data_IF_331017146979
#
_entry.id   IF_331017146979
#
_cell.length_a   1.000
_cell.length_b   1.000
_cell.length_c   1.000
_cell.angle_alpha   90.00
_cell.angle_beta   90.00
_cell.angle_gamma   90.00
#
_symmetry.space_group_name_H-M   'P 1'
#
loop_
_entity.id
_entity.type
_entity.pdbx_description
1 polymer ?
#
# COMPACT_ATOMS: atom_id res chain seq x y z
N UNK A 1 -44.23 -21.09 -24.95
CA UNK A 1 -43.62 -22.48 -24.35
C UNK A 1 -43.53 -22.58 -22.60
N UNK A 2 -44.21 -22.28 -21.86
CA UNK A 2 -43.56 -22.14 -20.24
C UNK A 2 -42.59 -23.66 -19.70
N UNK A 3 -41.85 -23.88 -18.64
CA UNK A 3 -41.34 -24.31 -17.88
C UNK A 3 -41.10 -23.53 -16.61
N UNK A 4 -42.37 -23.67 -15.61
CA UNK A 4 -42.43 -23.14 -14.22
C UNK A 4 -41.59 -24.28 -13.53
N UNK A 5 -40.44 -24.14 -12.87
CA UNK A 5 -40.36 -25.05 -11.44
C UNK A 5 -39.68 -23.78 -10.32
N UNK A 6 -40.62 -23.40 -9.40
CA UNK A 6 -40.95 -23.30 -8.55
C UNK A 6 -39.79 -22.94 -7.36
N UNK A 7 -40.58 -22.01 -6.50
CA UNK A 7 -39.72 -21.33 -5.34
C UNK A 7 -39.89 -22.24 -4.05
N UNK A 8 -38.99 -21.94 -3.18
CA UNK A 8 -39.25 -21.93 -2.17
C UNK A 8 -38.88 -20.28 -0.97
N UNK A 9 -39.96 -19.43 -0.60
CA UNK A 9 -40.74 -19.18 -0.14
C UNK A 9 -39.95 -19.28 1.65
N UNK A 10 -39.28 -18.01 2.18
CA UNK A 10 -39.50 -18.05 3.52
C UNK A 10 -38.13 -16.77 4.01
N UNK A 11 -38.56 -15.38 3.45
CA UNK A 11 -38.28 -14.19 4.12
C UNK A 11 -39.20 -12.88 4.21
N UNK A 12 -39.35 -12.68 5.59
CA UNK A 12 -40.41 -11.76 6.22
C UNK A 12 -40.41 -10.18 6.13
N UNK A 13 -41.70 -10.15 4.91
CA UNK A 13 -42.50 -8.18 4.54
C UNK A 13 -41.78 -7.62 5.72
N UNK A 14 -40.70 -6.25 5.35
CA UNK A 14 -40.87 -5.36 6.08
C UNK A 14 -41.77 -4.17 5.75
N UNK A 15 -42.49 -3.12 5.84
CA UNK A 15 -43.00 -2.57 5.58
C UNK A 15 -42.90 -1.05 5.21
N UNK A 16 -42.51 -0.77 3.89
CA UNK A 16 -41.76 0.48 3.74
C UNK A 16 -42.75 1.54 3.94
N UNK A 17 -41.93 2.24 5.52
CA UNK A 17 -43.01 3.50 5.49
C UNK A 17 -42.34 4.58 4.53
N UNK A 18 -43.32 5.02 3.86
CA UNK A 18 -43.07 6.47 3.05
C UNK A 18 -43.33 7.71 3.62
N UNK A 19 -41.91 8.48 3.78
CA UNK A 19 -41.66 9.60 4.23
C UNK A 19 -42.47 10.70 3.20
N UNK A 20 -43.41 11.36 4.12
CA UNK A 20 -43.48 12.48 2.99
C UNK A 20 -42.93 13.82 2.55
N UNK A 21 -43.55 14.21 1.54
CA UNK A 21 -42.28 15.19 0.47
C UNK A 21 -42.45 16.84 1.11
N UNK A 22 -41.36 17.27 0.90
CA UNK A 22 -41.44 18.65 0.68
C UNK A 22 -40.51 19.60 1.38
N UNK A 23 -39.29 20.32 1.19
CA UNK A 23 -38.42 21.08 2.36
C UNK A 23 -36.89 21.66 1.61
N UNK A 24 -36.95 22.12 0.76
CA UNK A 24 -35.99 22.74 0.39
C UNK A 24 -34.61 23.76 1.04
N UNK A 25 -33.44 22.94 1.11
CA UNK A 25 -32.28 24.32 1.59
C UNK A 25 -30.83 23.40 1.01
N UNK A 26 -30.36 24.58 0.41
CA UNK A 26 -29.41 23.90 -0.35
C UNK A 26 -27.67 24.50 0.45
N UNK A 27 -26.89 23.55 0.71
CA UNK A 27 -26.05 24.13 0.50
C UNK A 27 -24.87 23.30 0.21
N UNK A 28 -23.91 23.17 -0.56
CA UNK A 28 -22.45 23.01 -0.44
C UNK A 28 -21.91 21.64 -1.13
N UNK A 29 -21.93 20.98 -2.23
CA UNK A 29 -19.89 20.41 -3.01
C UNK A 29 -19.86 18.98 -2.66
N UNK A 30 -20.55 18.15 -3.31
CA UNK A 30 -19.88 17.05 -3.40
C UNK A 30 -19.09 17.16 -5.17
N UNK A 31 -17.75 16.84 -4.83
CA UNK A 31 -17.33 16.45 -5.93
C UNK A 31 -17.55 15.35 -6.68
N UNK A 32 -18.33 15.19 -7.42
CA UNK A 32 -18.45 14.08 -8.60
C UNK A 32 -17.43 13.90 -9.41
N UNK A 33 -17.20 12.77 -9.28
CA UNK A 33 -16.11 12.46 -10.14
C UNK A 33 -17.05 11.87 -11.32
N UNK A 34 -16.41 12.39 -12.66
CA UNK A 34 -17.13 12.92 -13.75
C UNK A 34 -16.50 12.14 -15.04
N UNK A 35 -16.72 11.27 -15.43
CA UNK A 35 -15.91 10.75 -17.14
C UNK A 35 -15.54 12.16 -17.69
N UNK A 36 -14.65 12.79 -18.29
CA UNK A 36 -14.96 13.30 -19.18
C UNK A 36 -14.49 12.46 -20.23
N UNK A 37 -15.15 12.75 -21.64
CA UNK A 37 -15.16 11.67 -22.79
C UNK A 37 -15.00 13.26 -23.86
N UNK A 38 -13.46 13.17 -24.16
CA UNK A 38 -12.83 14.24 -25.26
C UNK A 38 -13.28 13.32 -26.29
N UNK A 39 -13.92 13.69 -26.98
CA UNK A 39 -14.11 13.43 -28.97
C UNK A 39 -12.98 14.11 -29.69
N UNK A 40 -11.97 13.93 -29.86
CA UNK A 40 -10.99 13.94 -30.64
C UNK A 40 -11.32 13.17 -31.78
N UNK A 41 -11.19 13.40 -33.08
CA UNK A 41 -10.94 12.40 -34.27
C UNK A 41 -10.20 11.78 -34.15
N UNK A 42 -10.47 10.25 -34.52
CA UNK A 42 -9.79 9.81 -34.70
C UNK A 42 -8.63 8.82 -33.59
N UNK A 43 -9.10 8.02 -32.58
CA UNK A 43 -8.27 7.36 -31.84
C UNK A 43 -9.13 6.44 -30.90
N UNK A 44 -8.00 5.44 -30.44
CA UNK A 44 -9.08 4.58 -29.73
C UNK A 44 -9.22 5.36 -28.21
N UNK A 45 -10.32 4.87 -27.71
CA UNK A 45 -10.52 5.19 -26.33
C UNK A 45 -9.86 4.41 -25.38
N UNK A 46 -8.62 5.46 -24.60
CA UNK A 46 -8.27 5.06 -23.76
C UNK A 46 -8.77 5.80 -21.93
N UNK A 47 -9.61 4.42 -21.12
CA UNK A 47 -10.01 4.93 -20.13
C UNK A 47 -8.95 5.34 -19.22
N UNK A 48 -8.85 6.36 -19.09
CA UNK A 48 -8.64 7.56 -18.59
C UNK A 48 -8.71 7.22 -16.56
N UNK A 49 -7.98 6.79 -15.99
CA UNK A 49 -8.48 5.76 -14.47
C UNK A 49 -8.04 7.39 -13.45
N UNK A 50 -8.52 7.01 -12.60
CA UNK A 50 -7.84 8.42 -11.27
C UNK A 50 -8.08 7.79 -10.23
N UNK A 51 -7.24 8.73 -9.51
CA UNK A 51 -7.34 7.73 -7.76
C UNK A 51 -7.97 9.28 -7.10
N UNK A 52 -8.75 8.69 -5.78
CA UNK A 52 -9.05 9.53 -4.94
C UNK A 52 -8.27 9.25 -3.81
N UNK A 53 -7.97 10.02 -2.88
CA UNK A 53 -7.96 9.65 -1.21
C UNK A 53 -8.70 9.98 -0.50
N UNK A 54 -9.06 9.59 0.97
CA UNK A 54 -10.26 10.60 1.83
C UNK A 54 -9.48 11.18 2.62
N UNK A 55 -7.84 10.56 2.99
CA UNK A 55 -7.21 11.86 3.83
C UNK A 55 -6.30 11.92 2.75
N UNK A 56 -6.47 12.95 2.91
CA UNK A 56 -4.75 13.68 1.32
C UNK A 56 -4.11 14.08 2.90
N UNK A 57 -2.80 14.48 2.40
CA UNK A 57 -1.77 15.08 3.26
C UNK A 57 -2.08 16.28 3.73
N UNK A 58 -2.65 17.04 2.62
CA UNK A 58 -3.08 18.81 3.41
C UNK A 58 -3.17 19.14 4.91
N UNK A 59 -4.14 18.71 5.34
CA UNK A 59 -4.44 18.74 6.65
C UNK A 59 -3.01 18.49 7.70
N UNK A 60 -2.28 17.31 7.45
CA UNK A 60 -0.85 17.44 7.89
C UNK A 60 -0.06 18.32 7.55
N UNK A 61 0.56 18.99 6.10
CA UNK A 61 0.47 19.91 6.03
C UNK A 61 0.52 21.51 6.34
N UNK A 62 -0.50 21.60 6.67
CA UNK A 62 -0.72 22.96 7.45
C UNK A 62 -0.47 22.56 8.68
N UNK A 63 -0.94 21.68 9.63
CA UNK A 63 -0.34 21.34 11.12
C UNK A 63 1.59 22.25 10.54
N UNK A 64 2.36 21.10 9.98
CA UNK A 64 3.27 21.40 9.81
C UNK A 64 3.74 22.14 9.55
N UNK A 65 3.56 23.61 8.86
CA UNK A 65 3.57 24.65 8.91
C UNK A 65 3.00 25.61 9.75
N UNK A 66 1.92 25.48 10.72
CA UNK A 66 1.59 26.52 12.06
C UNK A 66 2.33 25.84 13.11
N UNK A 67 3.18 24.45 13.05
CA UNK A 67 4.32 24.20 14.20
C UNK A 67 5.24 24.71 14.16
N UNK A 68 5.90 25.26 12.88
CA UNK A 68 7.40 26.11 12.99
C UNK A 68 7.53 26.64 13.85
N UNK A 69 6.92 27.83 14.88
CA UNK A 69 7.34 28.21 15.86
C UNK A 69 6.99 27.42 17.57
N UNK A 70 6.74 26.10 17.08
CA UNK A 70 5.86 25.61 18.25
C UNK A 70 7.38 24.42 18.59
N UNK A 71 8.64 24.72 19.46
CA UNK A 71 9.77 23.87 19.23
C UNK A 71 9.48 22.86 19.94
N UNK A 72 9.07 22.43 21.21
CA UNK A 72 8.74 21.52 22.22
C UNK A 72 7.48 20.32 21.27
N UNK A 73 6.74 20.65 20.31
CA UNK A 73 5.71 20.08 19.73
C UNK A 73 6.72 19.30 18.67
N UNK A 74 8.06 20.05 18.06
CA UNK A 74 7.94 19.97 16.96
C UNK A 74 9.40 18.89 17.15
N UNK A 75 9.24 19.01 18.34
CA UNK A 75 10.88 17.54 19.34
C UNK A 75 9.91 16.44 19.39
N UNK A 76 8.84 16.77 20.32
CA UNK A 76 8.14 15.65 20.61
C UNK A 76 7.96 14.85 19.13
N UNK A 77 7.40 15.07 17.51
CA UNK A 77 7.82 14.41 16.76
C UNK A 77 8.59 13.78 16.54
N UNK A 78 9.86 14.42 16.74
CA UNK A 78 11.23 13.94 16.53
C UNK A 78 11.46 12.70 17.33
N UNK A 79 11.06 12.93 18.57
CA UNK A 79 11.58 12.13 19.28
C UNK A 79 10.55 10.63 19.03
N UNK A 80 9.23 10.76 18.52
CA UNK A 80 8.39 9.81 17.83
C UNK A 80 8.94 9.21 17.63
N UNK A 81 9.80 9.59 16.11
CA UNK A 81 10.61 8.62 15.40
C UNK A 81 10.08 9.11 13.97
N UNK A 82 9.11 10.76 13.92
CA UNK A 82 8.86 11.07 13.20
C UNK A 82 9.20 12.28 12.36
N UNK A 83 10.41 12.21 12.25
CA UNK A 83 11.14 13.87 12.00
C UNK A 83 11.24 14.16 10.38
N UNK A 84 11.40 12.82 10.14
CA UNK A 84 11.69 13.22 8.30
C UNK A 84 9.83 13.73 7.93
N UNK A 85 8.62 13.82 8.40
CA UNK A 85 7.31 13.83 8.37
C UNK A 85 7.50 14.97 8.16
N UNK A 86 8.48 15.87 8.86
CA UNK A 86 8.74 17.43 8.85
C UNK A 86 8.96 18.04 7.59
N UNK A 87 9.54 17.22 6.31
CA UNK A 87 9.76 18.03 5.65
C UNK A 87 8.58 18.10 4.38
N UNK A 88 7.64 17.31 4.39
CA UNK A 88 6.42 16.90 3.88
C UNK A 88 6.35 18.36 3.10
N UNK A 89 6.01 18.33 1.79
CA UNK A 89 5.65 19.50 0.95
C UNK A 89 5.18 18.82 -0.41
N UNK A 90 3.90 18.28 -0.45
CA UNK A 90 3.08 17.32 -1.28
C UNK A 90 1.90 18.29 -1.98
N UNK A 91 1.98 18.26 -3.24
CA UNK A 91 0.64 19.01 -4.21
C UNK A 91 -0.67 18.58 -4.06
N UNK A 92 -1.32 19.35 -3.59
CA UNK A 92 -2.91 18.97 -3.60
C UNK A 92 -3.07 18.05 -4.13
N UNK A 93 -3.33 17.56 -5.75
CA UNK A 93 -3.19 16.34 -6.29
C UNK A 93 -2.71 16.24 -7.35
N UNK A 94 -3.05 14.98 -8.41
CA UNK A 94 -2.11 14.31 -9.17
C UNK A 94 -3.36 12.90 -9.82
N UNK A 95 -4.62 13.34 -9.56
CA UNK A 95 -5.50 11.76 -9.79
C UNK A 95 -4.80 10.90 -10.72
N UNK A 96 -4.74 11.55 -11.94
CA UNK A 96 -4.34 10.38 -13.29
C UNK A 96 -3.27 9.39 -13.42
N UNK A 97 -2.00 10.65 -12.44
CA UNK A 97 -0.69 9.84 -12.20
C UNK A 97 -0.57 8.93 -11.12
N UNK A 98 -1.52 9.39 -10.15
CA UNK A 98 -1.41 8.45 -8.72
C UNK A 98 -2.28 7.46 -9.20
N UNK A 99 -3.38 7.04 -10.49
CA UNK A 99 -4.21 5.62 -10.50
C UNK A 99 -3.18 4.94 -11.24
N UNK A 100 -2.28 5.90 -12.29
CA UNK A 100 -1.21 4.41 -13.00
C UNK A 100 -0.17 4.41 -12.08
N UNK A 101 0.21 5.26 -11.07
CA UNK A 101 0.96 4.84 -10.45
C UNK A 101 0.65 3.67 -9.65
N UNK A 102 -0.50 3.78 -8.57
CA UNK A 102 -1.21 2.76 -8.34
C UNK A 102 -1.48 1.18 -8.87
N UNK A 103 -2.00 1.31 -10.22
CA UNK A 103 -2.06 0.43 -11.25
C UNK A 103 -0.96 -0.52 -11.45
N UNK A 104 0.05 0.23 -11.50
CA UNK A 104 1.89 -0.09 -11.71
C UNK A 104 2.00 -1.30 -10.24
N UNK A 105 1.47 -1.37 -9.67
CA UNK A 105 2.11 -2.09 -8.38
C UNK A 105 1.79 -3.20 -8.37
N UNK A 106 2.79 -4.27 -8.30
CA UNK A 106 2.92 -5.69 -8.13
C UNK A 106 2.82 -5.87 -6.44
N UNK A 107 1.43 -6.28 -6.02
CA UNK A 107 1.09 -6.25 -4.56
C UNK A 107 1.90 -7.77 -4.70
N UNK A 108 2.47 -8.66 -4.83
CA UNK A 108 2.60 -9.94 -5.23
C UNK A 108 4.74 -9.88 -4.74
N UNK A 109 5.14 -9.64 -6.05
CA UNK A 109 5.99 -8.98 -5.94
C UNK A 109 7.11 -8.09 -5.01
N UNK A 110 6.05 -7.12 -4.41
CA UNK A 110 5.88 -5.72 -3.88
C UNK A 110 7.04 -4.52 -4.36
N UNK A 111 6.63 -4.29 -5.83
CA UNK A 111 7.63 -3.39 -6.79
C UNK A 111 6.89 -2.35 -7.44
N UNK A 112 7.22 -1.90 -8.16
CA UNK A 112 6.30 -0.89 -9.17
C UNK A 112 7.25 -1.43 -10.53
N UNK A 113 6.19 -1.87 -10.49
CA UNK A 113 6.33 -2.22 -12.68
C UNK A 113 6.45 -1.08 -13.73
N UNK A 114 7.58 -1.06 -14.16
CA UNK A 114 7.60 0.45 -14.85
C UNK A 114 7.81 -0.17 -16.49
N UNK A 115 8.14 1.26 -17.60
CA UNK A 115 8.29 0.04 -19.03
C UNK A 115 9.48 -0.56 -19.24
N UNK A 116 9.24 -1.43 -20.10
CA UNK A 116 10.10 -2.33 -20.51
C UNK A 116 10.70 -3.35 -19.22
N UNK A 117 9.44 -3.64 -18.75
CA UNK A 117 9.49 -5.34 -18.04
C UNK A 117 10.56 -4.77 -17.04
N UNK A 118 10.89 -3.69 -16.56
CA UNK A 118 11.92 -3.45 -15.32
C UNK A 118 10.86 -3.19 -14.09
N UNK A 119 11.78 -3.21 -12.97
CA UNK A 119 11.04 -2.97 -11.61
C UNK A 119 11.41 -2.27 -10.60
N UNK A 120 10.75 -1.61 -10.00
CA UNK A 120 11.31 -1.06 -8.56
C UNK A 120 10.90 -1.61 -7.36
N UNK A 121 11.74 -2.86 -6.65
CA UNK A 121 11.25 -3.50 -6.02
C UNK A 121 11.37 -2.40 -4.94
N UNK A 122 10.56 -2.36 -3.71
CA UNK A 122 10.18 -1.95 -2.40
C UNK A 122 10.33 -2.53 -1.28
N UNK A 123 11.45 -2.66 -0.30
CA UNK A 123 11.44 -2.76 0.70
C UNK A 123 10.82 -1.88 2.26
N UNK A 124 10.98 -2.64 3.46
CA UNK A 124 10.97 -1.96 4.70
C UNK A 124 12.10 -0.56 4.74
N UNK A 125 13.37 -1.33 4.25
CA UNK A 125 13.76 -0.08 4.46
C UNK A 125 13.81 1.54 3.46
N UNK A 126 13.32 1.19 2.47
CA UNK A 126 13.12 2.59 1.19
C UNK A 126 12.22 3.24 2.06
N UNK A 127 10.85 2.70 2.83
CA UNK A 127 10.20 3.93 3.88
C UNK A 127 11.15 4.37 4.36
N UNK A 128 11.63 3.91 5.27
CA UNK A 128 12.75 5.01 6.16
C UNK A 128 13.95 5.99 5.32
N UNK A 129 14.16 5.10 4.23
CA UNK A 129 15.01 6.16 3.06
C UNK A 129 13.95 7.33 2.87
N UNK A 130 12.78 7.12 2.60
CA UNK A 130 11.97 8.47 2.21
C UNK A 130 11.21 9.47 3.33
N UNK A 131 11.02 8.83 4.49
CA UNK A 131 10.51 9.22 5.43
C UNK A 131 11.34 9.32 6.58
N UNK A 132 12.40 8.48 6.54
CA UNK A 132 12.92 8.29 8.26
C UNK A 132 12.10 8.16 9.50
N UNK A 133 11.48 7.09 8.92
CA UNK A 133 10.35 6.49 9.77
C UNK A 133 11.21 5.16 10.59
N UNK A 134 10.98 5.08 11.81
CA UNK A 134 11.83 3.65 12.90
C UNK A 134 11.55 2.41 11.87
N UNK A 135 12.83 1.54 11.90
CA UNK A 135 12.68 0.60 11.35
C UNK A 135 13.17 -0.77 11.99
N UNK A 136 11.81 -2.13 12.09
CA UNK A 136 12.24 -3.18 12.97
C UNK A 136 11.84 -2.45 14.70
N UNK A 137 12.05 -3.46 14.96
CA UNK A 137 11.90 -3.11 16.50
C UNK A 137 10.39 -3.86 16.62
N UNK A 138 9.20 -3.33 18.02
CA UNK A 138 8.02 -3.74 17.74
C UNK A 138 7.06 -3.47 16.97
N UNK A 139 6.55 -5.31 16.33
CA UNK A 139 5.96 -5.69 15.41
C UNK A 139 4.26 -4.72 15.60
N UNK A 140 4.40 -4.10 14.71
CA UNK A 140 2.70 -2.86 14.87
C UNK A 140 1.37 -4.25 14.44
N UNK A 141 0.94 -4.53 14.87
CA UNK A 141 -0.75 -5.54 14.74
C UNK A 141 -1.70 -4.59 15.51
N UNK A 142 -2.52 -5.02 14.14
CA UNK A 142 -3.91 -4.19 14.47
C UNK A 142 -5.01 -5.43 15.64
N UNK A 143 -4.98 -4.51 15.99
CA UNK A 143 -6.51 -5.56 17.04
C UNK A 143 -7.75 -5.65 16.19
N UNK A 144 -7.74 -7.04 16.30
CA UNK A 144 -8.99 -7.47 15.93
C UNK A 144 -10.29 -7.50 17.13
N UNK A 145 -9.86 -7.46 18.37
CA UNK A 145 -10.87 -7.49 19.53
C UNK A 145 -9.88 -6.36 20.67
N UNK A 146 -11.21 -5.20 21.21
CA UNK A 146 -10.84 -4.56 21.75
C UNK A 146 -10.40 -5.21 23.17
N UNK A 147 -9.59 -4.42 23.96
CA UNK A 147 -9.02 -4.67 25.39
C UNK A 147 -10.01 -3.90 25.85
N UNK A 148 -9.49 -4.11 27.76
CA UNK A 148 -9.86 -2.33 29.00
C UNK A 148 -8.76 -1.19 28.14
N UNK A 149 -7.81 -1.30 28.21
CA UNK A 149 -7.25 -0.27 27.86
C UNK A 149 -7.14 0.69 26.83
N UNK A 150 -7.43 -0.05 25.33
CA UNK A 150 -7.73 0.52 24.00
C UNK A 150 -8.97 1.34 24.06
N UNK A 151 -10.32 0.70 25.03
CA UNK A 151 -11.55 1.27 25.60
C UNK A 151 -11.17 2.45 26.10
N UNK A 152 -10.32 2.71 26.83
CA UNK A 152 -10.07 3.76 28.10
C UNK A 152 -9.53 4.74 27.17
N UNK A 153 -8.34 4.54 26.40
CA UNK A 153 -7.75 5.60 25.60
C UNK A 153 -8.60 6.16 24.81
N UNK A 154 -9.54 5.22 24.11
CA UNK A 154 -10.55 6.24 22.82
C UNK A 154 -11.77 6.38 23.56
N UNK A 155 -11.86 6.63 24.87
CA UNK A 155 -12.52 7.68 25.59
C UNK A 155 -11.92 8.49 25.85
N UNK A 156 -10.43 8.36 26.13
CA UNK A 156 -9.52 10.02 26.65
C UNK A 156 -9.84 10.69 24.89
N UNK A 157 -9.17 9.97 24.39
CA UNK A 157 -9.01 10.88 22.90
C UNK A 157 -10.25 11.00 22.28
N UNK A 158 -11.71 10.86 22.76
CA UNK A 158 -13.28 11.77 21.70
C UNK A 158 -13.17 12.57 23.17
N UNK A 159 -12.79 12.43 24.69
CA UNK A 159 -13.60 13.16 25.36
C UNK A 159 -12.30 14.44 25.01
N UNK A 160 -11.23 14.90 25.15
CA UNK A 160 -10.23 15.32 24.38
C UNK A 160 -10.68 16.35 23.60
N UNK A 161 -11.24 15.28 22.63
CA UNK A 161 -11.65 16.48 21.20
C UNK A 161 -13.44 16.48 21.09
N UNK A 162 -13.93 17.13 22.46
CA UNK A 162 -15.22 17.17 22.87
C UNK A 162 -16.39 16.29 22.18
N UNK A 163 -15.94 14.64 23.02
CA UNK A 163 -17.01 14.08 23.49
C UNK A 163 -18.12 13.22 22.42
N UNK A 164 -18.00 13.78 21.07
CA UNK A 164 -19.01 13.45 19.77
C UNK A 164 -18.63 12.28 19.15
N UNK A 165 -17.48 11.96 19.26
CA UNK A 165 -17.04 11.01 18.09
C UNK A 165 -15.59 10.60 17.88
N UNK A 166 -15.12 10.27 16.55
CA UNK A 166 -13.72 10.23 16.35
C UNK A 166 -13.52 11.56 15.53
N UNK A 167 -12.98 12.52 16.32
CA UNK A 167 -12.41 13.90 15.88
C UNK A 167 -12.59 13.98 14.16
N UNK A 168 -12.86 15.23 13.40
CA UNK A 168 -12.63 15.54 12.01
C UNK A 168 -11.36 15.89 11.74
N UNK A 169 -10.46 15.99 10.43
CA UNK A 169 -9.15 16.10 10.62
C UNK A 169 -8.77 17.59 10.52
N UNK A 170 -9.49 18.03 10.58
CA UNK A 170 -9.84 19.84 10.55
C UNK A 170 -9.57 19.97 12.40
N UNK A 171 -10.77 19.58 12.91
CA UNK A 171 -10.61 19.84 14.50
C UNK A 171 -9.27 19.04 15.09
N UNK A 172 -8.53 17.81 14.50
CA UNK A 172 -7.19 17.56 15.25
C UNK A 172 -6.43 18.93 14.89
N UNK A 173 -6.96 18.90 13.46
CA UNK A 173 -5.39 20.61 13.42
C UNK A 173 -5.58 21.36 14.35
N UNK A 174 -7.19 21.96 14.44
CA UNK A 174 -6.78 23.05 15.15
C UNK A 174 -6.79 22.92 16.50
N UNK A 175 -6.82 21.78 17.29
CA UNK A 175 -6.51 21.38 18.48
C UNK A 175 -5.03 20.90 18.48
N UNK A 176 -4.51 20.26 17.56
CA UNK A 176 -2.65 20.35 17.74
C UNK A 176 -2.09 21.38 17.61
N UNK A 177 -2.74 22.53 16.65
CA UNK A 177 -1.88 23.81 17.09
C UNK A 177 -2.03 24.69 17.95
N UNK A 178 -3.44 24.42 18.70
CA UNK A 178 -3.04 25.61 19.96
C UNK A 178 -2.03 25.81 20.83
N UNK A 179 -1.72 26.79 21.05
CA UNK A 179 -0.39 26.97 21.68
C UNK A 179 0.40 26.83 22.94
N UNK A 180 -1.46 26.46 24.03
CA UNK A 180 -1.48 26.21 25.25
C UNK A 180 -1.54 25.02 25.34
N UNK A 181 -1.82 24.21 24.50
CA UNK A 181 -1.12 22.59 24.32
C UNK A 181 -0.59 21.94 23.95
N UNK A 182 0.59 21.08 25.36
CA UNK A 182 1.38 20.77 25.79
C UNK A 182 1.33 19.23 24.91
N UNK A 183 2.80 18.68 24.12
CA UNK A 183 3.13 17.60 23.96
C UNK A 183 2.53 16.21 24.64
N UNK A 184 1.90 16.45 25.32
CA UNK A 184 1.90 15.15 26.02
C UNK A 184 0.88 13.98 25.27
N UNK A 185 0.34 12.90 26.10
CA UNK A 185 0.23 11.75 25.15
C UNK A 185 -1.06 11.94 24.55
N UNK A 186 -2.08 12.72 24.81
CA UNK A 186 -3.33 13.16 24.27
C UNK A 186 -3.00 13.69 22.87
N UNK A 187 -1.97 14.53 22.53
CA UNK A 187 -1.27 15.41 21.55
C UNK A 187 -0.42 14.99 21.05
N UNK A 188 0.06 13.87 20.93
CA UNK A 188 0.83 12.89 20.46
C UNK A 188 -0.31 11.71 19.88
N UNK A 189 -0.90 11.15 20.43
CA UNK A 189 -2.04 10.40 19.88
C UNK A 189 -2.82 10.87 18.75
N UNK A 190 -3.61 12.00 19.05
CA UNK A 190 -4.09 13.04 17.92
C UNK A 190 -2.61 12.64 16.96
N UNK A 191 -1.52 13.92 17.23
CA UNK A 191 -0.50 13.85 15.96
C UNK A 191 -0.19 12.06 15.29
N UNK A 192 -0.28 11.36 16.05
CA UNK A 192 -0.46 9.93 15.42
C UNK A 192 -1.53 9.40 14.69
N UNK A 193 -2.66 9.34 15.43
CA UNK A 193 -3.94 9.55 14.16
C UNK A 193 -3.67 10.48 12.34
N UNK A 194 -2.95 11.53 12.83
CA UNK A 194 -3.50 12.20 11.31
C UNK A 194 -2.27 11.80 10.74
N UNK A 195 -0.93 11.84 10.89
CA UNK A 195 -0.28 11.32 10.27
C UNK A 195 -0.24 9.63 9.69
N UNK A 196 -0.48 8.51 10.67
CA UNK A 196 -0.43 7.33 10.32
C UNK A 196 -2.13 7.16 9.19
N UNK A 197 -2.71 8.26 9.09
CA UNK A 197 -3.74 8.15 7.88
C UNK A 197 -4.04 9.29 6.95
N UNK A 198 -2.74 9.50 6.82
CA UNK A 198 -2.33 10.95 5.50
C UNK A 198 -1.06 10.09 5.24
N UNK A 199 -0.56 9.55 5.84
CA UNK A 199 0.62 8.78 5.07
C UNK A 199 1.25 7.40 4.66
N UNK A 200 1.10 6.75 5.98
CA UNK A 200 0.90 5.02 5.86
C UNK A 200 -0.14 4.48 5.57
N UNK A 201 -1.32 4.39 6.08
CA UNK A 201 -2.42 3.46 6.36
C UNK A 201 -3.99 4.63 6.72
N UNK A 202 -5.10 5.01 5.68
CA UNK A 202 -5.90 5.27 5.63
C UNK A 202 -6.88 4.11 5.82
N UNK A 203 -8.76 4.72 5.95
CA UNK A 203 -9.59 3.48 5.54
C UNK A 203 -10.18 3.85 4.50
N UNK A 204 -11.21 3.18 3.59
CA UNK A 204 -12.19 3.49 3.17
C UNK A 204 -13.12 4.02 3.70
N UNK A 205 -13.64 4.28 4.54
CA UNK A 205 -14.13 4.73 5.72
C UNK A 205 -14.39 6.44 6.15
N UNK A 206 -15.31 7.10 6.61
CA UNK A 206 -14.85 8.48 6.60
C UNK A 206 -14.34 8.84 8.01
N UNK A 207 -14.56 7.94 9.13
CA UNK A 207 -13.81 7.67 9.89
C UNK A 207 -12.14 7.39 9.80
N UNK A 208 -11.54 8.19 10.37
CA UNK A 208 -9.78 7.68 10.87
C UNK A 208 -9.33 6.54 11.18
N UNK A 209 -8.12 5.97 10.64
CA UNK A 209 -7.94 4.33 10.98
C UNK A 209 -7.47 5.07 12.33
N UNK A 210 -7.95 4.05 13.24
CA UNK A 210 -7.24 3.82 14.84
C UNK A 210 -7.42 2.43 15.49
N UNK A 211 -7.00 1.47 13.98
CA UNK A 211 -6.87 0.32 14.28
C UNK A 211 -5.51 -0.11 15.13
N UNK A 212 -4.47 0.51 15.04
CA UNK A 212 -3.19 0.58 15.75
C UNK A 212 -3.20 0.76 16.98
N UNK A 213 -3.99 0.63 17.69
CA UNK A 213 -4.47 1.03 19.23
C UNK A 213 -3.48 0.89 20.12
N UNK A 214 -2.48 -0.45 20.23
CA UNK A 214 -1.47 -1.47 21.12
C UNK A 214 -0.18 0.33 20.68
N UNK A 215 0.01 0.38 19.47
CA UNK A 215 1.04 1.46 19.56
C UNK A 215 0.70 2.78 20.52
N UNK A 216 -0.37 2.72 20.53
CA UNK A 216 -0.81 4.15 20.89
C UNK A 216 -1.30 4.68 22.05
N UNK A 217 -1.19 3.14 22.89
CA UNK A 217 -1.38 2.83 24.26
C UNK A 217 -0.55 3.47 25.39
N UNK A 218 0.86 3.39 25.43
CA UNK A 218 2.18 3.84 25.47
C UNK A 218 2.95 4.47 24.59
N UNK A 219 2.38 6.11 24.98
CA UNK A 219 3.46 7.18 23.77
C UNK A 219 4.70 7.08 23.65
N UNK A 220 5.35 6.82 24.77
CA UNK A 220 6.84 6.65 24.96
C UNK A 220 7.63 5.53 24.49
N UNK A 221 7.17 4.67 23.85
CA UNK A 221 7.24 3.69 22.98
C UNK A 221 7.12 3.55 21.46
N UNK A 222 6.73 4.87 21.05
CA UNK A 222 6.40 5.13 19.47
C UNK A 222 7.41 4.87 18.59
N UNK A 223 8.20 5.19 19.16
CA UNK A 223 9.72 5.38 18.44
C UNK A 223 10.20 3.75 18.23
N UNK A 224 9.90 2.95 19.08
CA UNK A 224 10.38 1.52 18.93
C UNK A 224 9.55 0.84 17.90
N UNK A 225 9.06 1.20 17.51
CA UNK A 225 7.99 0.17 16.72
C UNK A 225 8.33 0.14 15.56
N UNK A 226 7.77 -0.93 14.77
CA UNK A 226 8.35 -0.84 12.97
C UNK A 226 7.52 -0.37 11.74
N UNK A 227 7.31 0.94 11.93
CA UNK A 227 6.53 1.79 10.94
C UNK A 227 6.67 1.00 9.88
N UNK A 228 7.94 1.17 9.45
CA UNK A 228 8.55 0.67 7.70
C UNK A 228 7.66 -0.37 7.42
N UNK A 229 7.85 -1.68 8.32
CA UNK A 229 7.31 -2.38 7.75
C UNK A 229 5.79 -2.92 7.63
N UNK A 230 5.30 -2.04 9.31
CA UNK A 230 3.43 -1.85 8.46
C UNK A 230 3.33 -0.70 7.65
N UNK A 231 4.22 0.32 7.07
CA UNK A 231 3.55 0.52 5.94
C UNK A 231 3.75 -0.18 4.31
N UNK A 232 4.47 -0.98 4.28
CA UNK A 232 4.78 -1.92 3.47
C UNK A 232 3.52 -2.81 3.30
N UNK A 233 3.20 -3.20 4.18
CA UNK A 233 1.96 -4.42 4.61
C UNK A 233 0.76 -3.38 4.02
N UNK A 234 0.63 -1.83 4.36
CA UNK A 234 -0.45 -1.04 3.79
C UNK A 234 -1.04 -1.19 2.46
N UNK A 235 0.90 -0.91 1.89
CA UNK A 235 0.61 -0.92 0.62
C UNK A 235 0.40 -2.05 0.01
N UNK A 236 0.63 -2.92 0.11
CA UNK A 236 0.31 -4.57 -0.39
C UNK A 236 -1.53 -4.61 -0.16
N UNK A 237 -1.71 -4.57 0.77
CA UNK A 237 -3.59 -4.33 1.08
C UNK A 237 -4.32 -3.44 0.46
N UNK A 238 -3.65 -2.19 0.27
CA UNK A 238 -4.47 -1.15 -0.55
C UNK A 238 -4.46 -1.19 -1.80
N UNK A 239 -2.99 -1.92 -2.62
CA UNK A 239 -2.79 -2.16 -3.80
C UNK A 239 -3.94 -2.98 -4.36
N UNK A 240 -4.25 -3.70 -4.04
CA UNK A 240 -5.12 -5.32 -3.94
C UNK A 240 -6.46 -4.85 -4.03
N UNK A 241 -6.72 -3.82 -3.28
CA UNK A 241 -7.95 -3.34 -2.47
C UNK A 241 -8.51 -2.21 -3.55
N UNK A 242 -7.54 -1.22 -4.50
CA UNK A 242 -7.93 -0.69 -5.10
C UNK A 242 -7.96 -1.01 -6.07
N UNK A 243 -7.00 -2.09 -6.79
CA UNK A 243 -6.83 -2.89 -8.01
C UNK A 243 -8.23 -4.06 -8.29
N UNK A 244 -9.14 -4.27 -7.52
CA UNK A 244 -9.88 -5.00 -7.27
C UNK A 244 -11.00 -4.09 -8.36
N UNK A 245 -11.11 -2.73 -7.76
CA UNK A 245 -12.27 -1.70 -7.97
C UNK A 245 -11.98 -0.78 -8.24
N UNK A 246 -11.42 -0.10 -9.26
CA UNK A 246 -11.13 1.28 -9.66
C UNK A 246 -11.35 2.30 -9.13
N UNK A 247 -12.23 2.21 -8.80
CA UNK A 247 -13.69 3.65 -8.45
C UNK A 247 -13.32 3.66 -7.03
N UNK A 248 -12.80 2.60 -6.47
CA UNK A 248 -12.52 2.68 -4.67
C UNK A 248 -11.43 4.22 -4.78
N UNK A 249 -11.69 4.70 -3.13
CA UNK A 249 -10.70 5.03 -2.60
C UNK A 249 -9.16 4.37 -2.74
N UNK A 250 -8.62 4.98 -2.72
CA UNK A 250 -6.87 4.47 -2.27
C UNK A 250 -6.70 4.78 -0.94
N UNK A 251 -6.67 3.58 0.15
CA UNK A 251 -6.31 3.90 1.60
C UNK A 251 -4.81 3.92 1.81
N UNK A 252 -3.90 3.52 0.88
CA UNK A 252 -2.28 3.25 0.83
C UNK A 252 -1.39 4.59 1.08
N UNK A 253 -0.40 4.12 1.03
CA UNK A 253 1.07 5.45 1.36
C UNK A 253 1.58 6.18 0.41
N UNK A 254 0.11 6.67 -0.17
CA UNK A 254 0.61 7.71 -1.71
C UNK A 254 1.82 8.54 -1.27
N UNK A 255 1.99 9.05 -0.66
CA UNK A 255 3.46 9.89 -0.66
C UNK A 255 4.47 9.59 -0.89
N UNK A 256 4.61 8.15 0.07
CA UNK A 256 6.15 7.21 -0.13
C UNK A 256 5.65 6.62 -1.58
N UNK A 257 4.99 6.41 -2.01
CA UNK A 257 5.03 5.48 -2.84
C UNK A 257 5.41 6.68 -4.48
N UNK A 258 5.15 7.66 -4.39
CA UNK A 258 5.12 8.45 -5.53
C UNK A 258 6.62 9.19 -4.78
N UNK A 259 7.34 9.16 -3.84
CA UNK A 259 8.56 9.64 -3.57
C UNK A 259 9.41 8.49 -4.16
N UNK A 260 8.99 7.20 -3.72
CA UNK A 260 10.60 6.23 -4.12
C UNK A 260 10.50 6.02 -5.43
N UNK A 261 9.02 6.15 -6.60
CA UNK A 261 8.81 6.42 -7.86
C UNK A 261 10.68 7.10 -8.07
N UNK A 262 9.97 8.79 -7.95
CA UNK A 262 10.10 9.78 -8.27
C UNK A 262 12.58 9.47 -8.00
N UNK A 263 12.35 8.80 -6.94
CA UNK A 263 14.00 8.76 -6.71
C UNK A 263 14.34 7.75 -7.82
N UNK A 264 13.51 6.56 -7.53
CA UNK A 264 14.47 5.59 -8.14
C UNK A 264 14.51 5.22 -10.02
N UNK A 265 13.39 6.33 -10.07
CA UNK A 265 13.61 5.76 -11.55
C UNK A 265 13.97 7.62 -12.11
N UNK A 266 15.37 8.00 -12.38
CA UNK A 266 16.20 8.77 -13.11
C UNK A 266 15.14 9.00 -14.31
N UNK A 267 14.16 10.65 -15.02
CA UNK A 267 13.82 10.92 -15.65
C UNK A 267 14.71 12.34 -16.18
N UNK A 268 15.39 12.13 -17.99
CA UNK A 268 16.25 12.84 -18.37
C UNK A 268 17.39 12.93 -17.69
N UNK A 269 18.38 14.32 -18.47
CA UNK A 269 19.47 14.44 -17.30
C UNK A 269 19.07 15.36 -16.35
N UNK A 270 18.17 14.98 -15.32
CA UNK A 270 17.80 15.74 -13.69
C UNK A 270 18.28 14.98 -12.65
N UNK A 271 19.36 15.27 -12.36
CA UNK A 271 20.11 14.83 -11.37
C UNK A 271 19.06 15.24 -9.45
N UNK A 272 18.79 14.63 -9.31
CA UNK A 272 18.24 14.97 -7.67
C UNK A 272 19.45 14.98 -6.85
N UNK A 273 19.68 15.18 -5.28
CA UNK A 273 20.40 14.75 -4.29
C UNK A 273 19.16 13.99 -3.72
N UNK A 274 20.12 12.61 -3.43
CA UNK A 274 19.33 11.50 -2.72
C UNK A 274 20.03 11.39 -0.94
N UNK A 275 19.28 12.49 -0.35
CA UNK A 275 19.80 12.39 1.10
C UNK A 275 18.27 12.55 1.72
N UNK A 276 18.73 11.34 2.91
CA UNK A 276 17.68 11.16 3.72
C UNK A 276 17.48 11.70 4.67
N UNK A 277 16.06 12.10 5.33
CA UNK A 277 15.01 11.36 4.31
C UNK A 277 14.60 12.03 3.22
N UNK A 278 14.87 11.30 2.27
CA UNK A 278 14.25 11.26 0.33
C UNK A 278 12.93 12.60 0.16
N UNK A 279 12.05 12.13 1.28
CA UNK A 279 10.97 13.32 1.17
C UNK A 279 11.42 14.77 1.15
N UNK A 280 12.28 14.83 1.73
CA UNK A 280 13.35 16.32 1.70
C UNK A 280 13.81 17.23 0.23
N UNK A 281 14.01 15.86 -0.37
CA UNK A 281 14.42 16.54 -2.05
C UNK A 281 13.29 17.22 -2.35
N UNK A 282 12.19 16.64 -2.37
CA UNK A 282 10.70 16.88 -3.24
C UNK A 282 9.64 17.29 -2.86
N UNK A 283 9.96 18.94 -2.95
CA UNK A 283 9.16 19.77 -2.77
C UNK A 283 7.61 19.51 -4.24
N UNK A 284 6.77 20.55 -3.68
CA UNK A 284 5.35 20.31 -4.30
C UNK A 284 5.90 21.15 -6.21
N UNK A 285 6.73 21.59 -6.05
CA UNK A 285 7.05 22.18 -7.67
C UNK A 285 7.74 21.41 -8.24
N UNK A 286 9.01 20.43 -7.79
CA UNK A 286 9.85 19.49 -8.27
C UNK A 286 8.78 18.29 -8.35
N UNK A 287 8.01 17.99 -7.40
CA UNK A 287 6.69 16.76 -8.26
C UNK A 287 5.88 17.50 -8.95
N UNK A 288 5.39 18.51 -9.23
CA UNK A 288 4.31 18.81 -10.34
C UNK A 288 5.08 18.79 -11.49
N UNK A 289 6.42 19.35 -11.45
CA UNK A 289 7.34 18.79 -13.07
C UNK A 289 7.64 17.59 -13.25
N UNK A 290 7.94 17.13 -12.18
CA UNK A 290 7.85 15.33 -12.79
C UNK A 290 6.90 14.72 -13.32
N UNK A 291 5.84 15.16 -12.31
CA UNK A 291 4.36 14.32 -12.90
C UNK A 291 3.78 14.97 -14.43
N UNK A 292 4.31 16.20 -14.94
CA UNK A 292 4.31 16.80 -16.12
C UNK A 292 5.13 15.81 -17.33
N UNK A 293 6.24 15.53 -16.71
CA UNK A 293 7.50 15.27 -18.01
C UNK A 293 6.52 13.27 -18.02
N UNK A 294 5.75 12.72 -16.92
CA UNK A 294 5.70 11.21 -17.01
C UNK A 294 4.53 11.67 -18.25
N UNK A 295 3.44 12.18 -18.20
CA UNK A 295 2.73 12.70 -18.53
C UNK A 295 3.26 12.98 -19.91
N UNK A 296 3.69 13.52 -20.28
CA UNK A 296 4.52 14.24 -21.54
C UNK A 296 5.09 12.91 -22.34
N UNK A 297 5.52 12.23 -21.56
CA UNK A 297 7.23 11.47 -22.37
C UNK A 297 6.67 10.11 -22.13
N UNK A 298 5.78 9.64 -21.40
CA UNK A 298 4.64 8.27 -20.74
C UNK A 298 5.65 7.65 -19.48
N UNK A 299 4.50 6.83 -19.02
CA UNK A 299 5.41 5.82 -17.19
C UNK A 299 6.02 5.07 -17.63
N UNK A 300 7.23 5.18 -16.05
CA UNK A 300 7.67 4.42 -16.55
C UNK A 300 9.01 4.02 -16.77
N UNK A 301 9.71 5.17 -17.71
CA UNK A 301 10.52 4.99 -18.97
C UNK A 301 11.98 5.85 -17.67
N UNK A 302 12.79 5.91 -18.44
CA UNK A 302 13.97 6.55 -17.76
C UNK A 302 14.85 5.59 -16.76
N UNK A 303 15.89 6.19 -16.39
CA UNK A 303 17.10 5.60 -16.02
C UNK A 303 16.97 5.09 -14.43
N UNK A 304 17.34 3.56 -13.88
CA UNK A 304 16.69 2.88 -12.99
C UNK A 304 17.98 3.38 -12.30
N UNK A 305 18.04 3.91 -10.99
CA UNK A 305 19.11 4.31 -9.96
C UNK A 305 19.41 3.12 -8.69
N UNK A 306 20.72 2.89 -8.76
CA UNK A 306 21.26 1.85 -7.61
C UNK A 306 20.06 2.13 -6.18
N UNK A 307 19.90 1.41 -5.22
CA UNK A 307 19.62 1.55 -4.15
C UNK A 307 20.33 2.23 -3.53
N UNK A 308 20.31 3.18 -2.17
CA UNK A 308 20.96 3.48 -1.37
C UNK A 308 21.39 2.54 -0.37
N UNK A 309 22.40 2.08 -0.09
CA UNK A 309 22.86 0.64 0.43
C UNK A 309 23.24 2.01 2.26
N UNK A 310 22.54 1.64 2.97
CA UNK A 310 22.28 1.45 5.03
C UNK A 310 23.21 0.86 5.19
N UNK A 311 24.55 1.25 5.70
CA UNK A 311 25.29 0.66 6.07
C UNK A 311 25.35 0.87 7.94
N UNK A 312 24.58 0.07 8.78
CA UNK A 312 24.75 -0.31 10.15
C UNK A 312 26.29 0.11 10.82
N UNK A 313 26.31 0.72 11.32
CA UNK A 313 27.37 1.07 12.42
C UNK A 313 28.08 0.35 12.53
N UNK A 314 28.37 -0.99 11.75
CA UNK A 314 29.06 -2.02 12.02
C UNK A 314 29.84 -2.44 10.59
N UNK A 315 29.27 -1.26 9.33
CA UNK A 315 29.68 -1.98 7.99
C UNK A 315 28.98 -3.43 7.65
N UNK A 316 28.19 -4.06 8.23
CA UNK A 316 27.89 -5.03 7.48
C UNK A 316 26.32 -4.85 6.88
N UNK A 317 25.74 -5.53 5.70
CA UNK A 317 24.43 -5.30 5.14
C UNK A 317 23.17 -5.39 6.35
N UNK A 318 22.50 -4.42 6.45
CA UNK A 318 21.23 -5.01 7.35
C UNK A 318 20.51 -6.55 7.00
N UNK A 319 21.27 -7.61 7.74
CA UNK A 319 19.96 -8.70 7.72
C UNK A 319 18.78 -8.29 8.71
N UNK A 320 17.87 -8.65 7.48
CA UNK A 320 16.77 -8.24 8.63
C UNK A 320 16.53 -9.88 8.91
N UNK A 321 16.59 -10.35 10.27
CA UNK A 321 16.21 -11.46 10.80
C UNK A 321 14.75 -11.20 10.87
N UNK A 322 14.58 -12.29 9.96
CA UNK A 322 12.75 -12.49 10.07
C UNK A 322 12.31 -12.99 11.35
N UNK A 323 12.17 -12.59 12.83
CA UNK A 323 12.12 -13.18 14.11
C UNK A 323 10.91 -13.57 13.63
N UNK A 324 10.42 -15.07 13.80
CA UNK A 324 9.15 -16.29 13.57
C UNK A 324 9.01 -16.16 14.51
N UNK A 325 7.55 -15.41 15.12
CA UNK A 325 7.21 -15.44 16.60
C UNK A 325 6.64 -17.03 16.72
N UNK A 326 6.80 -17.30 18.04
CA UNK A 326 6.28 -18.88 18.90
C UNK A 326 4.28 -18.86 18.57
N UNK A 327 3.71 -17.56 18.20
CA UNK A 327 2.42 -17.58 17.54
C UNK A 327 1.76 -17.84 16.54
N UNK A 328 2.00 -18.76 15.86
CA UNK A 328 1.14 -19.19 14.98
C UNK A 328 0.49 -18.17 13.56
N UNK A 329 0.78 -17.17 13.22
CA UNK A 329 0.51 -16.61 12.12
C UNK A 329 1.69 -15.82 12.02
N UNK A 330 2.12 -16.43 10.85
CA UNK A 330 3.19 -16.17 9.32
C UNK A 330 2.84 -16.20 8.15
N UNK A 331 2.86 -15.62 6.87
CA UNK A 331 2.57 -15.80 6.06
C UNK A 331 1.19 -16.30 5.20
N UNK A 332 0.56 -15.18 5.25
CA UNK A 332 -0.45 -15.29 4.34
C UNK A 332 0.06 -15.18 2.83
N UNK A 333 0.57 -16.34 2.73
CA UNK A 333 0.39 -16.98 1.54
C UNK A 333 -1.13 -16.82 1.07
N UNK A 334 -1.81 -16.35 0.97
CA UNK A 334 -3.12 -17.11 0.54
C UNK A 334 -3.31 -18.28 0.16
N UNK A 335 -4.01 -19.49 0.02
CA UNK A 335 -4.24 -20.61 -0.38
C UNK A 335 -4.25 -20.89 -1.99
N UNK A 336 -4.85 -19.58 -2.50
CA UNK A 336 -5.27 -19.72 -3.79
C UNK A 336 -3.73 -18.67 -4.15
N UNK A 337 -2.68 -18.07 -3.55
CA UNK A 337 -1.57 -17.63 -4.07
C UNK A 337 -0.72 -18.79 -3.70
N UNK A 338 -0.73 -19.59 -2.86
CA UNK A 338 0.46 -20.59 -2.95
C UNK A 338 -0.08 -21.72 -4.15
N UNK A 339 -1.30 -21.82 -4.58
CA UNK A 339 -1.92 -23.09 -5.64
C UNK A 339 -1.10 -21.93 -7.00
N UNK A 340 -1.23 -20.68 -6.70
CA UNK A 340 -0.68 -20.41 -8.07
C UNK A 340 0.87 -20.33 -8.44
N UNK A 341 1.71 -20.37 -7.04
CA UNK A 341 2.90 -19.89 -7.59
C UNK A 341 3.30 -21.89 -7.82
N UNK A 342 2.79 -22.47 -7.05
CA UNK A 342 2.80 -24.19 -7.43
C UNK A 342 2.80 -24.35 -8.91
N UNK A 343 1.51 -24.04 -9.30
CA UNK A 343 0.28 -24.02 -10.55
C UNK A 343 1.97 -23.11 -11.89
N UNK A 344 2.09 -21.81 -11.61
CA UNK A 344 3.26 -21.67 -12.51
C UNK A 344 4.76 -21.92 -11.95
N UNK A 345 5.25 -22.68 -10.95
CA UNK A 345 6.50 -23.54 -11.26
C UNK A 345 5.94 -25.06 -11.81
N UNK A 346 5.07 -25.70 -11.50
CA UNK A 346 4.69 -26.81 -12.13
C UNK A 346 4.59 -26.78 -13.98
N UNK A 347 4.04 -25.79 -14.11
CA UNK A 347 3.74 -25.58 -15.83
C UNK A 347 5.37 -25.23 -16.32
N UNK A 348 6.07 -24.27 -15.77
CA UNK A 348 7.29 -24.25 -16.04
C UNK A 348 8.27 -25.57 -16.08
N UNK A 349 7.68 -26.72 -15.13
CA UNK A 349 8.90 -27.70 -14.81
C UNK A 349 8.18 -28.69 -16.01
N UNK A 350 6.73 -28.77 -16.06
CA UNK A 350 6.33 -29.33 -17.45
C UNK A 350 6.70 -28.90 -18.84
N UNK A 351 6.95 -27.49 -18.99
CA UNK A 351 7.44 -27.07 -20.16
C UNK A 351 9.23 -27.69 -20.39
N UNK A 352 10.04 -27.54 -19.53
CA UNK A 352 11.05 -27.79 -19.46
C UNK A 352 11.35 -29.19 -19.40
N UNK A 353 10.21 -30.56 -18.66
CA UNK A 353 10.45 -31.52 -19.38
C UNK A 353 10.56 -31.86 -21.31
N UNK A 354 9.24 -31.23 -21.51
CA UNK A 354 8.57 -31.50 -23.05
C UNK A 354 10.10 -30.73 -24.22
N UNK A 355 10.67 -29.84 -23.06
CA UNK A 355 11.74 -29.45 -24.50
C UNK A 355 12.39 -31.05 -24.51
N UNK A 356 12.79 -31.11 -23.08
CA UNK A 356 14.14 -32.11 -22.60
C UNK A 356 13.64 -33.39 -23.51
N UNK A 357 12.35 -34.05 -23.46
CA UNK A 357 11.96 -34.70 -24.33
C UNK A 357 11.84 -34.96 -26.00
N UNK A 358 11.93 -33.57 -26.61
CA UNK A 358 12.54 -33.33 -27.74
C UNK A 358 13.54 -33.41 -27.92
N UNK A 359 14.85 -32.76 -27.21
CA UNK A 359 16.24 -33.06 -27.16
C UNK A 359 16.52 -34.38 -27.05
N UNK A 360 15.94 -35.09 -26.20
CA UNK A 360 16.17 -36.63 -26.05
C UNK A 360 15.80 -37.38 -27.55
N UNK A 361 14.51 -37.02 -28.15
CA UNK A 361 14.12 -37.72 -28.98
C UNK A 361 14.98 -36.91 -30.60
N UNK A 362 15.23 -36.42 -30.35
CA UNK A 362 16.50 -35.34 -30.85
C UNK A 362 17.81 -36.48 -31.57
N UNK A 363 18.44 -36.53 -30.39
CA UNK A 363 19.65 -37.56 -29.81
C UNK A 363 19.32 -38.84 -30.12
N UNK A 364 18.18 -39.39 -30.09
CA UNK A 364 17.76 -40.41 -31.06
C UNK A 364 18.43 -40.90 -32.21
N UNK A 365 18.40 -39.80 -32.73
CA UNK A 365 18.84 -39.55 -34.91
C UNK A 365 20.23 -39.78 -34.61
N UNK A 366 21.08 -40.23 -33.56
CA UNK A 366 22.69 -39.77 -33.42
C UNK A 366 22.69 -41.11 -32.72
N UNK A 367 22.03 -41.84 -31.99
CA UNK A 367 22.26 -43.42 -31.20
C UNK A 367 21.27 -44.53 -31.59
N UNK A 368 22.33 -45.67 -31.35
CA UNK A 368 21.57 -46.87 -31.79
C UNK A 368 20.57 -47.90 -30.89
N UNK A 369 20.43 -47.02 -29.78
CA UNK A 369 19.71 -47.51 -28.58
C UNK A 369 18.60 -46.25 -28.29
N UNK A 370 17.68 -46.55 -28.01
CA UNK A 370 16.53 -45.70 -27.66
C UNK A 370 17.67 -45.42 -25.84
N UNK A 371 17.05 -43.77 -26.09
CA UNK A 371 17.72 -42.64 -24.40
C UNK A 371 16.38 -43.26 -24.12
N UNK A 372 14.98 -43.13 -24.13
CA UNK A 372 14.10 -42.91 -23.29
C UNK A 372 13.46 -45.00 -22.96
N UNK A 373 13.66 -44.74 -22.06
CA UNK A 373 13.00 -46.29 -21.55
C UNK A 373 11.90 -46.08 -20.90
N UNK A 374 11.16 -47.29 -20.66
CA UNK A 374 9.69 -47.11 -20.06
C UNK A 374 9.71 -46.59 -18.04
N UNK A 375 11.11 -46.81 -17.68
CA UNK A 375 11.36 -46.77 -16.28
C UNK A 375 11.55 -45.14 -16.10
N UNK A 376 11.89 -44.60 -16.58
CA UNK A 376 12.27 -43.08 -16.88
C UNK A 376 10.49 -42.46 -16.71
N UNK A 377 9.40 -42.84 -17.84
CA UNK A 377 8.35 -42.56 -17.59
C UNK A 377 7.46 -43.19 -16.99
N UNK A 378 7.52 -44.06 -16.08
CA UNK A 378 7.85 -44.32 -15.24
C UNK A 378 7.79 -43.40 -13.96
N UNK A 379 8.68 -43.13 -13.37
CA UNK A 379 9.12 -42.26 -12.73
C UNK A 379 8.45 -41.36 -12.49
N UNK A 380 8.98 -40.53 -13.43
CA UNK A 380 8.26 -38.80 -13.60
C UNK A 380 6.74 -38.98 -13.49
N UNK A 381 6.25 -39.91 -14.13
CA UNK A 381 4.59 -40.23 -13.92
C UNK A 381 3.93 -40.56 -12.91
N UNK A 382 4.74 -41.32 -11.74
CA UNK A 382 4.54 -41.79 -9.99
C UNK A 382 5.11 -40.52 -9.74
N UNK A 383 6.17 -39.75 -9.67
CA UNK A 383 6.40 -38.36 -9.07
C UNK A 383 5.29 -37.10 -9.63
N UNK A 384 4.47 -36.93 -10.56
CA UNK A 384 3.68 -36.04 -10.64
C UNK A 384 2.08 -36.52 -10.36
N UNK A 385 2.11 -37.72 -10.28
CA UNK A 385 0.65 -37.97 -9.91
C UNK A 385 0.48 -37.97 -8.07
N UNK A 386 1.78 -38.17 -7.16
CA UNK A 386 2.02 -38.03 -5.63
C UNK A 386 1.74 -36.16 -5.84
N UNK A 387 2.36 -35.29 -6.53
CA UNK A 387 2.05 -34.20 -6.35
C UNK A 387 0.99 -33.26 -6.67
N UNK A 388 0.16 -34.36 -8.02
CA UNK A 388 -0.63 -33.06 -8.26
C UNK A 388 -1.85 -33.84 -7.85
N UNK A 389 -2.07 -35.22 -6.80
CA UNK A 389 -3.26 -35.64 -6.29
C UNK A 389 -4.21 -36.53 -6.96
N UNK A 390 -4.01 -36.25 -8.64
CA UNK A 390 -3.99 -37.02 -9.57
C UNK A 390 -3.62 -38.25 -9.92
N UNK A 391 -4.44 -39.51 -10.08
CA UNK A 391 -3.83 -40.35 -10.69
C UNK A 391 -3.33 -40.57 -11.97
N UNK A 392 -2.02 -40.06 -13.09
CA UNK A 392 -1.84 -40.15 -14.23
C UNK A 392 -1.64 -41.46 -14.78
N UNK A 393 -2.60 -41.97 -15.40
CA UNK A 393 -2.35 -43.48 -16.11
C UNK A 393 -1.14 -43.90 -17.06
N UNK A 394 -0.52 -44.68 -16.88
CA UNK A 394 0.46 -44.92 -18.14
C UNK A 394 0.63 -44.49 -19.54
#
# INVERSE_FOLDING_TARGET
MLKKRRAPLGEPYFPVKEKPEAGAAQSASQSKAQTEVDVGEQGEIKEEFTTSQRHTVQPLLNLIRGLEEQEEKLQAIRDMGFGGILHLDMPRSSPNFNATLVLNVDANEVCIVCARNRTIDIKPVDVHLVYGLPMGGKVIVEAANENEEMVMVMRELKAYHGGGGIPKFSALVDDLLEPNNPPDDRWKRSFLLLVVNCCIKSVANTQPLFKFKHTAVDTSQISSFDWCSYTIQSLIDSSIYYQGDVKRYFPGPLPFLMVCYFDRLQRKNIIMPRQIPLIKEWDSDKIAKRIAIERKLGFGLGTLLDKIEIQDGCGQPLAIEVFSNDYGYVLFYSLHEYTHLLRQATETIASSFVNLSKILKMGEKFHNRPIDGDATLYNVATMWSRLSGIKLSE
#
